data_IF_280991230638
#
_entry.id   IF_280991230638
#
_cell.length_a   1.000
_cell.length_b   1.000
_cell.length_c   1.000
_cell.angle_alpha   90.00
_cell.angle_beta   90.00
_cell.angle_gamma   90.00
#
_symmetry.space_group_name_H-M   'P 1'
#
loop_
_entity.id
_entity.type
_entity.pdbx_description
1 polymer ?
#
# COMPACT_ATOMS: atom_id res chain seq x y z
N UNK A 1 -30.99 46.53 2.05
CA UNK A 1 -29.77 46.35 1.16
C UNK A 1 -28.47 45.71 2.57
N UNK A 2 -28.94 44.17 2.67
CA UNK A 2 -28.18 43.75 3.54
C UNK A 2 -27.94 41.98 2.94
N UNK A 3 -28.85 41.37 2.15
CA UNK A 3 -28.75 40.25 1.44
C UNK A 3 -27.41 39.92 0.63
N UNK A 4 -27.02 41.59 0.58
CA UNK A 4 -25.29 41.22 -0.21
C UNK A 4 -24.09 40.72 0.48
N UNK A 5 -24.36 40.57 1.81
CA UNK A 5 -23.23 40.61 2.35
C UNK A 5 -23.22 39.70 3.28
N UNK A 6 -24.50 38.50 2.91
CA UNK A 6 -24.58 37.29 3.30
C UNK A 6 -23.88 36.51 2.42
N UNK A 7 -24.21 36.51 0.98
CA UNK A 7 -23.68 35.87 -0.25
C UNK A 7 -22.08 36.01 -0.16
N UNK A 8 -21.95 37.13 0.05
CA UNK A 8 -20.41 37.43 -0.29
C UNK A 8 -19.40 36.31 0.81
N UNK A 9 -20.13 36.32 1.89
CA UNK A 9 -19.34 35.51 2.85
C UNK A 9 -19.18 33.76 2.36
N UNK A 10 -20.69 33.67 2.68
CA UNK A 10 -20.90 32.21 2.05
C UNK A 10 -19.84 31.44 0.76
N UNK A 11 -19.63 32.45 0.34
CA UNK A 11 -18.66 32.32 -0.84
C UNK A 11 -17.67 32.29 -0.77
N UNK A 12 -16.98 33.34 0.08
CA UNK A 12 -15.86 32.88 1.03
C UNK A 12 -15.29 31.58 1.76
N UNK A 13 -16.14 31.15 2.16
CA UNK A 13 -16.18 30.30 2.74
C UNK A 13 -16.04 28.77 2.53
N UNK A 14 -16.97 29.18 0.82
CA UNK A 14 -16.90 27.74 -0.05
C UNK A 14 -15.81 27.68 -0.98
N UNK A 15 -14.89 28.60 -1.30
CA UNK A 15 -13.45 28.21 -2.20
C UNK A 15 -12.59 27.98 -1.09
N UNK A 16 -12.52 27.62 0.36
CA UNK A 16 -11.50 26.85 0.50
C UNK A 16 -11.52 25.43 0.72
N UNK A 17 -13.07 24.64 0.57
CA UNK A 17 -12.58 23.19 0.17
C UNK A 17 -11.86 22.82 -1.43
N UNK A 18 -10.65 23.72 -1.39
CA UNK A 18 -9.32 23.86 -2.46
C UNK A 18 -8.97 22.63 -1.86
N UNK A 19 -9.28 21.13 -2.86
CA UNK A 19 -8.30 19.68 -3.00
C UNK A 19 -6.75 20.89 -3.04
N UNK A 20 -6.44 20.47 -1.15
CA UNK A 20 -4.69 20.49 -1.49
C UNK A 20 -4.74 19.06 -1.35
N UNK A 21 -4.24 18.86 -3.04
CA UNK A 21 -3.07 17.98 -3.54
C UNK A 21 -2.17 18.69 -2.59
N UNK A 22 -1.88 18.15 -1.46
CA UNK A 22 -0.33 18.65 -1.13
C UNK A 22 1.10 18.30 -1.46
N UNK A 23 1.72 19.70 -1.79
CA UNK A 23 3.45 18.84 -1.84
C UNK A 23 3.46 18.01 -1.23
N UNK A 24 3.80 16.70 -1.95
CA UNK A 24 4.44 15.55 -0.62
C UNK A 24 6.03 16.22 0.08
N UNK A 25 5.77 16.16 1.54
CA UNK A 25 6.45 17.16 1.96
C UNK A 25 7.80 16.48 1.97
N UNK A 26 8.61 17.34 2.52
CA UNK A 26 10.19 17.04 1.93
C UNK A 26 10.89 16.52 2.34
N UNK A 27 10.29 15.72 3.62
CA UNK A 27 10.94 14.30 4.53
C UNK A 27 10.18 13.19 3.76
N UNK A 28 9.46 12.96 2.74
CA UNK A 28 9.24 11.63 2.31
C UNK A 28 9.29 11.54 1.28
N UNK A 29 9.73 10.11 0.32
CA UNK A 29 10.50 9.61 -0.58
C UNK A 29 9.61 10.03 -2.30
N UNK A 30 8.07 9.47 -1.56
CA UNK A 30 7.12 9.84 -2.24
C UNK A 30 5.87 9.72 -1.71
N UNK A 31 4.57 10.12 -2.41
CA UNK A 31 3.52 10.61 -1.81
C UNK A 31 2.32 10.03 -2.65
N UNK A 32 1.53 9.46 -2.23
CA UNK A 32 0.47 8.67 -2.95
C UNK A 32 -1.19 9.05 -2.46
N UNK A 33 -2.17 9.27 -2.99
CA UNK A 33 -3.55 9.56 -2.49
C UNK A 33 -4.30 8.59 -2.28
N UNK A 34 -5.30 8.20 -0.72
CA UNK A 34 -5.70 7.29 -0.43
C UNK A 34 -7.37 8.13 0.03
N UNK A 35 -8.41 6.86 -0.14
CA UNK A 35 -9.43 7.55 0.57
C UNK A 35 -9.20 8.52 1.51
N UNK A 36 -8.59 7.75 2.98
CA UNK A 36 -8.62 8.47 3.95
C UNK A 36 -7.53 10.14 3.94
N UNK A 37 -6.75 10.47 3.00
CA UNK A 37 -6.17 11.43 2.56
C UNK A 37 -4.81 10.95 2.02
N UNK A 38 -3.89 11.37 2.20
CA UNK A 38 -2.51 11.64 2.08
C UNK A 38 -1.16 10.28 2.64
N UNK A 39 -1.00 9.87 1.76
CA UNK A 39 0.05 8.81 2.19
C UNK A 39 1.33 9.25 1.74
N UNK A 40 2.23 8.87 2.59
CA UNK A 40 4.01 9.81 2.88
C UNK A 40 4.72 8.47 2.93
N UNK A 41 5.34 7.95 2.15
CA UNK A 41 6.64 6.84 1.95
C UNK A 41 7.92 7.69 2.68
N UNK A 42 8.44 6.90 3.46
CA UNK A 42 9.55 7.56 4.17
C UNK A 42 10.69 6.37 3.45
N UNK A 43 11.71 6.33 2.96
CA UNK A 43 12.68 5.32 2.54
C UNK A 43 13.67 5.11 3.85
N UNK A 44 14.14 4.02 4.34
CA UNK A 44 14.64 4.10 5.59
C UNK A 44 16.58 4.00 5.07
N UNK A 45 16.71 3.95 3.50
CA UNK A 45 18.37 4.45 2.95
C UNK A 45 18.65 6.03 3.13
N UNK A 46 17.38 7.03 3.24
CA UNK A 46 17.68 8.30 3.53
C UNK A 46 17.57 8.87 4.96
N UNK A 47 16.80 7.90 5.83
CA UNK A 47 17.16 8.35 7.38
C UNK A 47 17.95 7.54 8.16
N UNK A 48 18.55 8.27 9.49
CA UNK A 48 19.72 7.84 10.29
C UNK A 48 19.48 6.53 11.06
N UNK A 49 18.32 6.07 11.31
CA UNK A 49 17.58 4.71 11.68
C UNK A 49 17.77 3.83 10.75
N UNK A 50 17.49 4.29 9.65
CA UNK A 50 17.64 3.01 8.53
C UNK A 50 16.43 2.35 8.19
N UNK A 51 15.27 3.09 8.64
CA UNK A 51 13.92 2.31 9.10
C UNK A 51 12.93 3.18 7.99
N UNK A 52 12.42 2.29 7.64
CA UNK A 52 11.65 2.76 6.53
C UNK A 52 9.73 3.10 6.89
N UNK A 53 9.24 4.09 6.57
CA UNK A 53 8.04 4.31 7.31
C UNK A 53 7.00 4.27 6.40
N UNK A 54 5.82 4.58 6.83
CA UNK A 54 4.72 5.16 5.80
C UNK A 54 3.90 5.59 7.27
N UNK A 55 3.60 7.15 6.99
CA UNK A 55 2.72 8.33 7.33
C UNK A 55 1.59 8.36 6.53
N UNK A 56 -0.21 8.38 7.36
CA UNK A 56 -1.27 8.82 6.67
C UNK A 56 -1.58 10.09 7.22
N UNK A 57 -1.96 10.96 6.50
CA UNK A 57 -1.69 12.51 6.71
C UNK A 57 -0.62 13.29 7.75
N UNK A 58 0.79 12.26 7.51
CA UNK A 58 1.44 12.98 8.78
C UNK A 58 1.67 11.96 10.04
N UNK A 59 1.08 11.38 10.04
CA UNK A 59 1.08 10.67 11.31
C UNK A 59 1.30 8.81 10.75
N UNK A 60 2.33 8.59 11.82
CA UNK A 60 2.55 7.50 11.38
C UNK A 60 2.12 6.14 11.60
N UNK A 61 1.70 4.93 10.38
CA UNK A 61 0.96 4.09 10.53
C UNK A 61 1.79 2.48 10.40
N UNK A 62 2.72 2.56 9.84
CA UNK A 62 3.58 1.87 9.60
C UNK A 62 4.96 1.96 9.65
N UNK A 63 5.86 1.31 10.49
CA UNK A 63 7.43 1.41 10.35
C UNK A 63 7.84 0.18 10.46
N UNK A 64 9.29 -0.34 9.27
CA UNK A 64 9.85 -1.43 8.93
C UNK A 64 11.26 -1.38 9.47
N UNK A 65 12.26 -2.59 9.50
CA UNK A 65 13.80 -2.70 9.26
C UNK A 65 13.83 -2.67 8.08
N UNK A 66 13.54 -2.18 6.77
CA UNK A 66 13.81 -2.32 5.64
C UNK A 66 14.43 -0.52 4.70
N UNK A 67 15.71 -0.58 3.69
CA UNK A 67 15.74 0.44 3.24
C UNK A 67 15.26 0.57 2.60
N UNK A 68 13.97 0.59 1.65
CA UNK A 68 13.08 1.16 1.02
C UNK A 68 11.84 0.65 0.67
N UNK A 69 10.86 1.54 1.00
CA UNK A 69 9.56 0.90 1.00
C UNK A 69 8.44 1.52 -0.14
N UNK A 70 7.84 0.86 -0.46
CA UNK A 70 6.53 1.72 -1.72
C UNK A 70 5.58 0.24 -1.77
N UNK A 71 4.71 0.66 -3.08
CA UNK A 71 3.86 -0.57 -3.30
C UNK A 71 4.00 -0.49 -4.82
N UNK A 72 3.86 -1.51 -5.79
CA UNK A 72 4.03 -1.85 -6.59
C UNK A 72 2.98 -1.13 -8.20
N UNK A 73 3.57 -0.14 -8.45
CA UNK A 73 2.88 0.52 -9.57
C UNK A 73 1.64 0.41 -10.58
N UNK A 74 1.65 -0.92 -11.10
CA UNK A 74 1.16 -1.28 -12.41
C UNK A 74 0.23 -2.27 -12.25
N UNK A 75 -0.83 -1.45 -11.66
CA UNK A 75 -2.56 -1.80 -11.88
C UNK A 75 -2.77 -2.75 -10.75
N UNK A 76 -2.02 -2.17 -9.92
CA UNK A 76 -2.41 -3.26 -8.19
C UNK A 76 -2.85 -2.74 -7.20
N UNK A 77 -3.59 -1.68 -7.49
CA UNK A 77 -4.81 -1.16 -6.46
C UNK A 77 -6.45 -1.48 -7.06
N UNK A 78 -7.35 -1.38 -5.84
CA UNK A 78 -8.31 -1.06 -5.69
C UNK A 78 -8.74 0.18 -5.92
N UNK A 79 -10.08 0.67 -5.80
CA UNK A 79 -10.38 1.43 -6.05
C UNK A 79 -12.01 1.95 -6.20
N UNK A 80 -12.48 2.07 -5.13
CA UNK A 80 -14.18 2.32 -5.00
C UNK A 80 -14.55 2.74 -5.44
N UNK A 81 -13.82 4.09 -6.12
CA UNK A 81 -14.31 5.23 -6.85
C UNK A 81 -13.02 5.48 -8.29
N UNK A 82 -13.29 4.72 -9.16
CA UNK A 82 -12.25 4.65 -10.00
C UNK A 82 -12.59 6.50 -10.90
N UNK A 83 -13.15 7.19 -10.57
CA UNK A 83 -13.50 8.75 -10.89
C UNK A 83 -12.63 9.94 -10.16
N UNK A 84 -12.36 9.04 -8.77
CA UNK A 84 -11.91 10.43 -7.89
C UNK A 84 -10.21 9.78 -7.86
N UNK A 85 -9.93 8.58 -8.19
CA UNK A 85 -8.28 8.17 -8.27
C UNK A 85 -7.74 7.92 -7.34
N UNK A 86 -8.45 7.92 -6.03
CA UNK A 86 -8.42 7.33 -4.54
C UNK A 86 -8.31 5.97 -4.57
N UNK A 87 -6.62 6.07 -3.71
CA UNK A 87 -6.66 4.00 -3.65
C UNK A 87 -7.32 3.62 -2.56
N UNK A 88 -8.10 2.52 -2.52
CA UNK A 88 -8.45 2.18 -1.83
C UNK A 88 -8.08 0.69 -0.85
N UNK A 89 -7.57 -0.07 -1.41
CA UNK A 89 -6.38 -1.09 -1.21
C UNK A 89 -5.11 -1.50 -2.41
N UNK A 90 -4.20 -1.89 -1.68
CA UNK A 90 -3.63 -1.89 -2.73
C UNK A 90 -2.09 -3.18 -1.70
N UNK A 91 -1.03 -3.53 -2.43
CA UNK A 91 -0.36 -3.83 -1.83
C UNK A 91 1.41 -3.30 -2.26
N UNK A 92 1.81 -3.14 -0.47
CA UNK A 92 2.96 -2.49 -0.49
C UNK A 92 3.87 -3.61 0.15
N UNK A 93 5.50 -3.49 -0.62
CA UNK A 93 6.50 -4.07 -0.13
C UNK A 93 7.79 -3.01 0.43
N UNK A 94 8.17 -3.67 1.06
CA UNK A 94 9.45 -3.55 2.23
C UNK A 94 10.77 -4.06 2.03
N UNK A 95 11.81 -3.56 1.59
CA UNK A 95 13.25 -4.26 1.06
C UNK A 95 13.99 -4.32 2.44
N UNK A 96 14.11 -5.52 2.89
CA UNK A 96 14.86 -5.67 4.09
C UNK A 96 15.75 -5.77 4.11
N UNK A 97 16.67 -4.66 5.49
CA UNK A 97 18.03 -4.16 5.59
C UNK A 97 18.63 -5.72 6.08
N UNK A 98 18.38 -6.71 6.95
CA UNK A 98 19.17 -8.17 6.93
C UNK A 98 17.97 -9.06 6.19
N UNK A 99 18.71 -10.01 5.50
CA UNK A 99 17.16 -10.99 4.87
C UNK A 99 17.24 -11.85 6.19
N UNK A 100 16.08 -12.35 6.07
CA UNK A 100 15.04 -13.64 6.87
C UNK A 100 15.48 -14.63 6.53
N UNK A 101 16.34 -15.82 7.04
CA UNK A 101 16.09 -17.15 6.99
C UNK A 101 14.82 -17.67 7.10
N UNK A 102 14.08 -18.58 6.20
CA UNK A 102 12.93 -19.18 6.44
C UNK A 102 12.76 -20.62 5.87
N UNK A 103 13.74 -20.76 5.15
CA UNK A 103 14.19 -22.48 5.49
C UNK A 103 15.59 -22.46 5.70
N UNK A 104 16.48 -23.41 5.48
CA UNK A 104 18.10 -23.79 6.13
C UNK A 104 18.75 -23.18 4.35
N UNK A 105 17.98 -23.10 3.30
CA UNK A 105 19.12 -22.76 1.98
C UNK A 105 18.00 -21.16 1.77
N UNK A 106 16.44 -21.06 2.20
CA UNK A 106 16.09 -20.04 1.89
C UNK A 106 15.63 -18.98 2.74
N UNK A 107 16.35 -17.38 1.50
CA UNK A 107 16.47 -16.35 2.51
C UNK A 107 15.12 -15.20 1.66
N UNK A 108 14.34 -14.80 2.80
CA UNK A 108 13.88 -13.73 2.79
C UNK A 108 14.16 -12.64 2.15
N UNK A 109 14.55 -11.18 0.97
CA UNK A 109 14.38 -10.17 1.21
C UNK A 109 13.62 -9.19 1.10
N UNK A 110 12.32 -9.80 0.20
CA UNK A 110 11.54 -8.48 0.31
C UNK A 110 10.51 -9.26 1.04
N UNK A 111 9.76 -8.37 1.68
CA UNK A 111 8.24 -8.70 2.07
C UNK A 111 7.21 -8.16 1.69
N UNK A 112 5.86 -8.60 1.51
CA UNK A 112 4.25 -7.70 1.37
C UNK A 112 3.60 -7.50 2.37
N UNK A 113 2.94 -6.39 2.20
CA UNK A 113 1.54 -5.95 3.03
C UNK A 113 0.72 -5.58 2.16
N UNK A 114 -0.85 -5.73 2.53
CA UNK A 114 -1.77 -5.37 1.97
C UNK A 114 -2.16 -4.17 3.04
N UNK A 115 -2.41 -3.10 1.98
CA UNK A 115 -2.79 -1.72 3.40
C UNK A 115 -4.07 -1.47 2.54
N UNK A 116 -5.15 -1.55 3.76
CA UNK A 116 -6.88 -1.21 3.36
C UNK A 116 -7.55 -0.24 4.20
N UNK A 117 -7.82 1.02 3.02
CA UNK A 117 -8.21 1.90 3.65
C UNK A 117 -9.85 2.28 2.52
N UNK A 118 -10.70 1.19 2.80
CA UNK A 118 -11.71 0.78 2.61
C UNK A 118 -12.69 1.59 3.82
N UNK A 119 -12.33 1.19 5.00
CA UNK A 119 -13.14 1.63 5.74
C UNK A 119 -12.79 2.78 6.79
N UNK A 120 -12.96 3.23 7.80
CA UNK A 120 -13.22 4.54 8.59
C UNK A 120 -11.65 4.34 9.28
N UNK A 121 -11.35 3.46 8.75
CA UNK A 121 -9.54 2.95 9.84
C UNK A 121 -8.75 2.41 8.50
N UNK A 122 -7.50 2.62 9.27
CA UNK A 122 -6.64 1.94 8.06
C UNK A 122 -6.64 0.22 8.64
N UNK A 123 -6.55 -0.88 7.83
CA UNK A 123 -6.25 -1.93 8.74
C UNK A 123 -4.66 -2.37 7.35
N UNK A 124 -4.06 -2.69 7.91
CA UNK A 124 -2.51 -3.65 7.66
C UNK A 124 -2.57 -4.91 7.72
N UNK A 125 -2.19 -5.28 6.73
CA UNK A 125 -2.33 -7.36 6.81
C UNK A 125 -1.68 -7.45 8.04
N UNK A 126 -0.86 -8.98 7.78
CA UNK A 126 0.38 -9.83 8.37
C UNK A 126 1.25 -9.78 7.44
N UNK A 127 2.39 -10.00 7.32
CA UNK A 127 3.47 -9.81 6.22
C UNK A 127 2.79 -11.24 5.73
N UNK A 128 3.33 -11.19 4.64
CA UNK A 128 3.47 -12.53 3.36
C UNK A 128 4.37 -12.26 2.24
N UNK A 129 4.56 -13.29 1.54
CA UNK A 129 6.19 -13.09 0.21
C UNK A 129 5.51 -14.30 -0.33
N UNK A 130 6.15 -14.44 -1.92
CA UNK A 130 5.69 -15.46 -2.16
C UNK A 130 6.88 -16.56 -2.24
N UNK A 131 6.42 -17.89 -2.61
CA UNK A 131 7.28 -19.19 -2.67
C UNK A 131 8.61 -18.99 -2.90
N UNK A 132 8.82 -18.51 -4.20
CA UNK A 132 10.46 -17.67 -4.53
C UNK A 132 10.37 -16.32 -4.02
N UNK A 133 11.28 -16.34 -3.30
CA UNK A 133 11.63 -15.04 -2.13
C UNK A 133 12.44 -14.08 -2.72
N UNK A 134 12.91 -14.23 -3.90
CA UNK A 134 13.51 -12.92 -4.72
C UNK A 134 13.29 -12.44 -6.37
N UNK A 135 12.92 -11.08 -5.88
CA UNK A 135 12.46 -10.69 -6.76
C UNK A 135 11.51 -10.71 -7.58
N UNK A 136 10.41 -11.03 -7.13
CA UNK A 136 9.32 -11.94 -7.93
C UNK A 136 8.60 -10.80 -8.16
N UNK A 137 7.79 -10.66 -9.22
CA UNK A 137 6.72 -9.38 -9.53
C UNK A 137 5.53 -10.56 -9.15
N UNK A 138 4.18 -9.44 -9.05
CA UNK A 138 2.95 -9.92 -9.11
C UNK A 138 2.46 -10.10 -10.10
N UNK A 139 1.83 -10.81 -10.48
CA UNK A 139 1.50 -11.36 -11.54
C UNK A 139 -0.16 -10.92 -12.62
N UNK A 140 -0.82 -10.62 -11.47
CA UNK A 140 -2.05 -10.23 -11.21
C UNK A 140 -2.63 -10.35 -9.22
N UNK A 141 -3.73 -9.27 -9.92
CA UNK A 141 -4.40 -8.93 -8.56
C UNK A 141 -6.12 -9.09 -8.69
N UNK A 142 -6.69 -9.80 -8.34
CA UNK A 142 -8.35 -9.23 -8.90
C UNK A 142 -9.05 -8.89 -7.31
N UNK A 143 -9.02 -7.65 -7.25
CA UNK A 143 -9.43 -6.87 -6.10
C UNK A 143 -11.71 -7.20 -6.00
N UNK A 144 -11.83 -7.41 -4.73
CA UNK A 144 -13.13 -6.90 -4.11
C UNK A 144 -13.24 -6.09 -3.04
N UNK A 145 -14.63 -5.34 -2.54
CA UNK A 145 -14.85 -4.56 -1.76
C UNK A 145 -13.97 -4.76 -0.50
N UNK A 146 -14.33 -6.50 -0.36
CA UNK A 146 -13.84 -6.82 1.01
C UNK A 146 -12.81 -7.68 1.18
N UNK A 147 -12.26 -8.78 0.05
CA UNK A 147 -11.08 -9.48 -0.45
C UNK A 147 -10.49 -9.19 -1.35
N UNK A 148 -9.32 -9.59 -1.26
CA UNK A 148 -8.70 -9.95 -2.74
C UNK A 148 -7.60 -11.37 -3.10
N UNK A 149 -7.74 -11.40 -4.58
CA UNK A 149 -6.45 -12.24 -4.57
C UNK A 149 -5.12 -11.90 -5.46
N UNK A 150 -4.04 -12.07 -4.64
CA UNK A 150 -2.54 -11.70 -5.22
C UNK A 150 -2.47 -12.83 -5.78
N UNK A 151 -1.78 -12.57 -6.75
CA UNK A 151 -0.77 -14.11 -7.67
C UNK A 151 0.25 -13.73 -8.44
N UNK A 152 1.41 -14.13 -7.81
CA UNK A 152 2.91 -13.81 -8.08
C UNK A 152 3.07 -14.68 -9.43
N UNK A 153 4.30 -14.34 -9.79
CA UNK A 153 4.65 -14.86 -11.20
C UNK A 153 5.66 -16.15 -10.79
N UNK A 154 5.76 -16.44 -9.65
CA UNK A 154 5.88 -17.87 -9.30
C UNK A 154 4.68 -18.89 -8.93
N UNK A 155 3.92 -18.65 -9.50
CA UNK A 155 2.21 -18.93 -9.34
C UNK A 155 2.08 -19.24 -8.14
N UNK A 156 2.33 -18.60 -6.98
CA UNK A 156 1.87 -18.53 -5.68
C UNK A 156 1.05 -17.61 -5.79
N UNK A 157 -0.05 -18.10 -4.61
CA UNK A 157 -1.61 -17.05 -4.83
C UNK A 157 -1.66 -16.85 -3.49
N UNK A 158 -2.34 -15.60 -3.28
CA UNK A 158 -2.62 -15.58 -1.44
C UNK A 158 -3.81 -14.53 -0.97
N UNK A 159 -5.12 -15.18 -0.72
CA UNK A 159 -6.30 -14.39 -0.34
C UNK A 159 -6.52 -13.61 0.65
N UNK A 160 -7.04 -12.02 0.96
CA UNK A 160 -6.33 -11.77 1.65
C UNK A 160 -8.16 -11.33 2.12
N UNK A 161 -8.78 -11.18 3.65
CA UNK A 161 -9.92 -11.58 3.95
C UNK A 161 -9.50 -10.59 5.30
N UNK A 162 -10.47 -9.55 5.42
CA UNK A 162 -10.44 -8.66 6.87
C UNK A 162 -9.31 -8.41 7.68
N UNK A 163 -8.44 -7.74 6.73
CA UNK A 163 -7.17 -7.44 7.45
C UNK A 163 -5.84 -8.64 7.21
N UNK A 164 -6.30 -10.18 7.22
CA UNK A 164 -5.66 -11.40 7.12
C UNK A 164 -5.52 -11.56 5.33
N UNK A 165 -4.01 -11.98 5.35
CA UNK A 165 -3.52 -12.48 4.04
C UNK A 165 -3.17 -14.28 4.59
N UNK A 166 -3.84 -15.13 4.07
CA UNK A 166 -3.46 -16.23 3.43
C UNK A 166 -2.88 -17.34 2.28
N UNK A 167 -1.82 -17.64 2.64
CA UNK A 167 -1.51 -19.01 1.18
C UNK A 167 -2.55 -19.49 0.84
N UNK A 168 -2.68 -19.66 -0.45
CA UNK A 168 -4.30 -20.45 -1.33
C UNK A 168 -3.40 -21.27 -2.25
N UNK A 169 -2.25 -21.29 -2.64
CA UNK A 169 -1.21 -22.07 -3.31
C UNK A 169 -0.03 -21.54 -3.56
N UNK A 170 0.98 -22.25 -3.81
CA UNK A 170 2.15 -21.88 -3.66
C UNK A 170 2.69 -22.14 -4.45
N UNK A 171 2.21 -22.52 -6.00
CA UNK A 171 3.07 -22.59 -7.55
C UNK A 171 3.62 -24.02 -7.56
N UNK A 172 3.75 -25.20 -6.99
CA UNK A 172 4.52 -26.11 -6.99
C UNK A 172 3.90 -27.07 -7.59
N UNK A 173 2.73 -26.81 -7.55
CA UNK A 173 1.39 -28.40 -8.69
C UNK A 173 1.86 -27.99 -9.86
N UNK A 174 2.54 -26.97 -10.85
CA UNK A 174 2.50 -26.79 -12.03
C UNK A 174 3.93 -27.58 -12.69
N UNK A 175 4.60 -28.40 -12.17
CA UNK A 175 5.75 -29.25 -12.03
C UNK A 175 5.03 -30.67 -12.14
N UNK A 176 4.24 -31.29 -12.88
CA UNK A 176 4.50 -32.63 -13.28
C UNK A 176 3.59 -32.83 -14.27
N UNK A 177 2.98 -32.57 -15.40
CA UNK A 177 2.10 -33.41 -16.48
C UNK A 177 3.06 -33.40 -17.96
N UNK A 178 3.54 -34.27 -18.72
CA UNK A 178 3.93 -34.61 -19.86
C UNK A 178 5.26 -33.99 -19.91
#
# INVERSE_FOLDING_TARGET
>A
MMISRAVAVLLMLVTTASYAFGKCPASATKCDYTRLGTLEYIWGQEIKDKQSRILLNGIEIFKNDSSQIGWDQDGWFYSDDKGMGDMSKFVVYYDLNEPRQITKDLYLYRAYRIFDFSGEEVVISNEFYPHEVWNIDIDWASWGKKNAVIAFKDGSRFKYESGHVTMIDDGSETGESE
#
